data_IF_726926158848
#
_entry.id   IF_726926158848
#
_cell.length_a   1.000
_cell.length_b   1.000
_cell.length_c   1.000
_cell.angle_alpha   90.00
_cell.angle_beta   90.00
_cell.angle_gamma   90.00
#
_symmetry.space_group_name_H-M   'P 1'
#
loop_
_entity.id
_entity.type
_entity.pdbx_description
1 polymer ?
#
# COMPACT_ATOMS: atom_id res chain seq x y z
N UNK A 1 4.78 16.48 -14.41
CA UNK A 1 6.27 17.11 -13.43
C UNK A 1 6.07 15.51 -12.73
N UNK A 2 6.80 15.07 -12.66
CA UNK A 2 7.65 13.98 -12.29
C UNK A 2 7.40 13.45 -10.45
N UNK A 3 6.13 12.62 -10.37
CA UNK A 3 6.30 12.81 -8.54
C UNK A 3 7.14 12.79 -7.63
N UNK A 4 8.70 11.75 -8.19
CA UNK A 4 9.90 11.54 -7.49
C UNK A 4 10.01 13.31 -7.66
N UNK A 5 10.49 13.77 -8.44
CA UNK A 5 11.00 15.48 -8.37
C UNK A 5 10.41 16.26 -7.95
N UNK A 6 9.54 16.32 -7.20
CA UNK A 6 8.29 16.84 -6.20
C UNK A 6 8.71 16.37 -4.84
N UNK A 7 8.68 15.09 -4.83
CA UNK A 7 9.51 14.10 -3.33
C UNK A 7 10.68 15.31 -3.11
N UNK A 8 12.07 15.09 -3.93
CA UNK A 8 12.74 15.49 -3.85
C UNK A 8 12.95 17.01 -3.43
N UNK A 9 12.09 17.58 -4.27
CA UNK A 9 11.95 19.53 -3.77
C UNK A 9 11.51 19.45 -2.43
N UNK A 10 10.53 18.28 -1.95
CA UNK A 10 9.66 18.53 -0.64
C UNK A 10 10.91 18.40 0.29
N UNK A 11 11.68 17.17 0.16
CA UNK A 11 12.76 16.99 1.23
C UNK A 11 13.81 17.43 1.14
N UNK A 12 13.97 18.60 0.43
CA UNK A 12 15.51 19.55 -0.01
C UNK A 12 14.81 20.99 0.79
N UNK A 13 13.39 21.12 0.88
CA UNK A 13 13.12 22.06 1.32
C UNK A 13 12.66 22.24 2.67
N UNK A 14 12.07 20.77 2.93
CA UNK A 14 11.50 20.75 4.70
C UNK A 14 12.94 20.17 5.28
N UNK A 15 13.97 19.58 5.00
CA UNK A 15 15.06 18.78 5.48
C UNK A 15 14.37 17.93 6.60
N UNK A 16 13.48 17.54 6.06
CA UNK A 16 12.79 16.26 6.85
C UNK A 16 13.21 14.64 6.50
N UNK A 17 13.84 14.09 7.52
CA UNK A 17 14.19 12.83 7.95
C UNK A 17 12.84 11.16 7.81
N UNK A 18 12.13 12.04 7.43
CA UNK A 18 10.43 11.20 7.50
C UNK A 18 10.54 10.66 6.28
N UNK A 19 10.43 11.24 5.47
CA UNK A 19 9.98 10.97 3.93
C UNK A 19 10.73 10.05 3.20
N UNK A 20 9.81 9.12 2.78
CA UNK A 20 10.87 8.27 1.99
C UNK A 20 10.42 6.06 2.07
N UNK A 21 9.49 6.10 2.83
CA UNK A 21 8.93 4.50 3.20
C UNK A 21 7.45 4.81 3.36
N UNK A 22 7.02 4.08 3.40
CA UNK A 22 5.10 4.07 2.98
C UNK A 22 4.52 5.00 3.90
N UNK A 23 4.99 4.74 5.50
CA UNK A 23 4.82 5.89 6.72
C UNK A 23 6.14 6.13 7.08
N UNK A 24 5.12 7.94 7.73
CA UNK A 24 6.51 8.41 8.62
C UNK A 24 6.73 7.36 10.21
N UNK A 25 7.60 6.99 10.51
CA UNK A 25 7.52 6.72 11.58
C UNK A 25 8.24 7.47 13.35
N UNK A 26 7.28 7.67 13.82
CA UNK A 26 7.33 8.54 14.95
C UNK A 26 7.78 8.00 16.33
N UNK A 27 9.32 7.47 16.03
CA UNK A 27 9.34 6.57 17.37
C UNK A 27 9.37 6.64 18.53
N UNK A 28 9.46 8.20 19.15
CA UNK A 28 9.27 9.11 20.62
C UNK A 28 7.76 8.62 20.90
N UNK A 29 7.20 8.36 19.99
CA UNK A 29 5.41 8.44 20.22
C UNK A 29 4.97 6.72 19.63
N UNK A 30 5.96 5.84 19.24
CA UNK A 30 5.06 4.92 19.01
C UNK A 30 4.23 4.77 18.36
N UNK A 31 4.02 5.26 17.31
CA UNK A 31 3.18 5.37 15.65
C UNK A 31 3.82 5.30 14.43
N UNK A 32 2.83 5.13 13.38
CA UNK A 32 3.48 5.43 12.21
C UNK A 32 2.19 6.19 11.55
N UNK A 33 1.86 7.19 10.96
CA UNK A 33 1.69 7.85 10.16
C UNK A 33 1.62 7.73 8.65
N UNK A 34 0.71 8.06 7.92
CA UNK A 34 0.62 8.05 6.54
C UNK A 34 -0.48 8.61 6.11
N UNK A 35 -0.76 9.29 4.39
CA UNK A 35 -2.16 9.78 4.43
C UNK A 35 -1.68 9.94 2.78
N UNK A 36 -2.81 9.60 2.18
CA UNK A 36 -3.29 9.46 0.75
C UNK A 36 -4.39 9.97 0.88
N UNK A 37 -4.50 10.59 -0.75
CA UNK A 37 -5.37 11.33 -1.17
C UNK A 37 -6.30 10.77 -2.15
N UNK A 38 -7.90 10.62 -2.46
CA UNK A 38 -8.30 9.77 -3.64
C UNK A 38 -9.51 10.36 -3.84
N UNK A 39 -9.41 11.16 -5.23
CA UNK A 39 -9.87 12.37 -6.25
C UNK A 39 -10.94 11.54 -7.23
N UNK A 40 -11.84 11.89 -7.31
CA UNK A 40 -12.99 12.12 -8.68
C UNK A 40 -12.52 12.16 -9.82
N UNK A 41 -12.09 11.29 -10.99
CA UNK A 41 -12.16 11.62 -11.91
C UNK A 41 -10.31 11.20 -11.96
N UNK A 42 -9.50 11.11 -11.10
CA UNK A 42 -8.19 10.30 -11.04
C UNK A 42 -8.29 9.32 -10.43
N UNK A 43 -8.59 8.49 -9.20
CA UNK A 43 -8.57 7.42 -8.68
C UNK A 43 -10.20 6.46 -8.85
N UNK A 44 -10.94 7.19 -9.23
CA UNK A 44 -12.12 6.84 -8.99
C UNK A 44 -13.42 7.21 -10.38
N UNK A 45 -14.36 6.65 -10.40
CA UNK A 45 -15.20 7.61 -10.74
C UNK A 45 -16.74 7.22 -10.06
N UNK A 46 -17.79 7.57 -9.74
CA UNK A 46 -19.11 8.15 -9.65
C UNK A 46 -19.94 6.91 -10.13
N UNK A 47 -19.54 6.66 -11.45
CA UNK A 47 -20.18 5.95 -12.44
C UNK A 47 -19.81 4.71 -12.66
N UNK A 48 -18.82 4.38 -11.75
CA UNK A 48 -17.93 3.05 -11.50
C UNK A 48 -18.07 2.36 -10.03
N UNK A 49 -18.18 3.03 -9.07
CA UNK A 49 -18.62 2.76 -7.80
C UNK A 49 -19.50 3.40 -6.96
N UNK A 50 -20.31 2.42 -6.27
CA UNK A 50 -21.36 2.97 -5.24
C UNK A 50 -20.41 4.13 -4.26
N UNK A 51 -21.16 4.83 -3.76
CA UNK A 51 -20.56 5.53 -2.50
C UNK A 51 -19.78 4.67 -1.28
N UNK A 52 -20.30 3.64 -0.92
CA UNK A 52 -19.47 2.69 0.09
C UNK A 52 -18.24 2.27 -0.62
N UNK A 53 -18.16 1.89 -1.85
CA UNK A 53 -16.78 1.47 -2.57
C UNK A 53 -15.87 2.27 -2.32
N UNK A 54 -16.28 3.47 -2.99
CA UNK A 54 -15.62 4.81 -2.76
C UNK A 54 -15.06 5.23 -1.48
N UNK A 55 -15.36 4.91 -0.44
CA UNK A 55 -15.29 4.80 0.97
C UNK A 55 -14.29 4.31 1.21
N UNK A 56 -14.75 2.49 1.08
CA UNK A 56 -13.94 1.34 1.05
C UNK A 56 -12.61 1.29 0.98
N UNK A 57 -12.12 1.88 -0.57
CA UNK A 57 -11.40 1.96 -1.15
C UNK A 57 -10.54 2.54 -0.64
N UNK A 58 -10.57 3.98 -0.28
CA UNK A 58 -10.43 5.03 0.22
C UNK A 58 -9.64 5.30 1.42
N UNK A 59 -10.26 4.31 2.46
CA UNK A 59 -9.66 3.80 3.88
C UNK A 59 -8.89 2.89 3.87
N UNK A 60 -9.18 1.86 3.00
CA UNK A 60 -7.77 0.58 2.37
C UNK A 60 -6.06 0.83 2.03
N UNK A 61 -6.38 1.93 1.17
CA UNK A 61 -5.48 2.52 0.41
C UNK A 61 -4.44 2.81 1.65
N UNK A 62 -5.09 3.82 2.41
CA UNK A 62 -4.34 4.29 3.61
C UNK A 62 -4.23 2.63 4.86
N UNK A 63 -4.85 2.02 4.88
CA UNK A 63 -4.32 1.00 5.79
C UNK A 63 -3.65 0.11 5.02
N UNK A 64 -3.49 0.14 4.32
CA UNK A 64 -2.30 -1.33 3.44
C UNK A 64 -0.81 -0.36 3.68
N UNK A 65 -0.59 1.19 3.92
CA UNK A 65 0.69 1.53 4.22
C UNK A 65 0.55 1.34 5.73
N UNK A 66 -0.01 1.61 6.24
CA UNK A 66 0.11 1.14 8.22
C UNK A 66 0.30 -0.56 8.01
N UNK A 67 -0.24 -1.18 7.11
CA UNK A 67 0.37 -3.12 7.72
C UNK A 67 1.75 -2.62 6.69
N UNK A 68 2.25 -2.36 5.49
CA UNK A 68 3.28 -2.51 4.91
C UNK A 68 4.56 -1.56 6.07
N UNK A 69 4.43 -0.75 6.88
CA UNK A 69 5.19 -0.45 7.55
C UNK A 69 5.17 -1.92 8.81
N UNK A 70 4.82 -2.49 8.85
CA UNK A 70 4.27 -3.45 10.13
C UNK A 70 3.98 -3.27 11.41
N UNK A 71 3.28 -2.17 11.52
CA UNK A 71 1.93 -1.43 12.92
C UNK A 71 0.75 -1.87 12.38
N UNK A 72 0.33 -1.90 13.38
CA UNK A 72 -1.50 -1.89 13.77
C UNK A 72 -2.23 -0.74 13.48
N UNK A 73 -3.15 -0.42 12.54
CA UNK A 73 -4.12 0.28 12.07
C UNK A 73 -4.41 0.60 13.48
N UNK A 74 -4.64 2.05 13.92
CA UNK A 74 -5.20 2.40 14.85
C UNK A 74 -6.57 3.79 15.22
N UNK A 75 -6.23 4.66 14.21
CA UNK A 75 -7.09 5.62 13.94
C UNK A 75 -6.91 6.26 12.33
N UNK A 76 -7.83 6.56 12.49
CA UNK A 76 -8.17 7.53 11.04
C UNK A 76 -8.29 9.27 10.79
N UNK A 77 -8.28 10.06 10.04
CA UNK A 77 -8.90 11.45 10.26
C UNK A 77 -8.78 11.22 8.68
N UNK A 78 -10.25 11.97 8.28
CA UNK A 78 -11.04 12.30 6.94
C UNK A 78 -11.35 13.43 6.35
N UNK A 79 -10.52 14.04 5.58
CA UNK A 79 -10.49 15.70 5.36
C UNK A 79 -11.75 15.23 3.86
N UNK A 80 -12.94 15.44 3.63
CA UNK A 80 -13.85 15.39 2.81
C UNK A 80 -14.03 16.78 2.02
N UNK A 81 -14.08 16.57 0.55
CA UNK A 81 -14.49 18.13 -0.22
C UNK A 81 -15.92 17.33 -1.09
N UNK A 82 -16.95 17.86 -0.65
CA UNK A 82 -17.83 17.22 -1.50
C UNK A 82 -18.45 18.04 -2.38
N UNK A 83 -18.87 18.18 -3.36
CA UNK A 83 -19.93 18.61 -4.45
C UNK A 83 -21.46 18.46 -4.41
N UNK A 84 -22.06 19.96 -4.58
CA UNK A 84 -23.63 19.93 -3.92
C UNK A 84 -24.46 19.62 -4.24
N UNK A 85 -24.10 18.17 -5.20
CA UNK A 85 -25.28 17.33 -6.16
C UNK A 85 -24.99 15.63 -4.61
N UNK A 86 -23.89 15.83 -3.23
CA UNK A 86 -23.72 15.06 -2.88
C UNK A 86 -24.98 14.68 -1.93
N UNK A 87 -26.13 13.93 -1.39
CA UNK A 87 -27.15 14.02 -0.57
C UNK A 87 -26.49 13.47 0.87
N UNK A 88 -27.23 13.11 1.43
CA UNK A 88 -27.17 12.54 3.00
C UNK A 88 -26.93 11.42 2.95
N UNK A 89 -27.88 10.17 2.15
CA UNK A 89 -27.50 9.06 2.00
C UNK A 89 -26.26 8.87 1.16
N UNK A 90 -25.78 9.10 0.15
CA UNK A 90 -24.73 9.31 -0.40
C UNK A 90 -23.29 9.07 0.91
N UNK A 91 -23.42 9.92 1.62
CA UNK A 91 -22.35 10.25 2.76
C UNK A 91 -22.46 8.96 3.94
N UNK A 92 -23.94 8.57 4.00
CA UNK A 92 -23.69 7.47 5.23
C UNK A 92 -23.28 6.05 4.40
N UNK A 93 -23.15 5.83 3.60
CA UNK A 93 -23.07 5.13 2.62
C UNK A 93 -21.00 5.00 2.34
N UNK A 94 -20.93 6.34 2.44
CA UNK A 94 -19.34 6.46 2.14
C UNK A 94 -18.48 6.25 3.41
N UNK A 95 -19.40 6.51 4.75
CA UNK A 95 -18.81 6.23 6.07
C UNK A 95 -19.20 4.97 6.22
N UNK A 96 -20.04 4.13 5.46
CA UNK A 96 -19.96 3.10 6.39
C UNK A 96 -18.69 2.55 5.85
N UNK A 97 -18.57 2.88 4.16
CA UNK A 97 -17.43 1.44 3.58
C UNK A 97 -16.37 2.35 3.84
N UNK A 98 -15.65 3.32 4.34
CA UNK A 98 -14.23 3.80 5.13
C UNK A 98 -14.36 3.01 6.48
N UNK A 99 -15.57 2.99 7.54
CA UNK A 99 -15.49 2.47 8.28
C UNK A 99 -14.94 0.88 8.17
N UNK A 100 -15.66 0.15 7.06
CA UNK A 100 -15.42 -0.82 6.81
C UNK A 100 -13.91 -1.29 6.48
N UNK A 101 -13.54 -0.52 5.41
CA UNK A 101 -11.91 -0.51 5.22
C UNK A 101 -11.20 0.23 6.09
N UNK A 102 -11.37 0.72 7.33
CA UNK A 102 -10.30 0.52 8.38
C UNK A 102 -9.63 -0.32 8.95
N UNK A 103 -10.04 -1.51 8.57
CA UNK A 103 -9.71 -3.06 9.48
C UNK A 103 -9.07 -2.54 10.75
N UNK A 104 -10.55 -1.54 11.29
CA UNK A 104 -10.50 -1.89 12.77
C UNK A 104 -10.07 -0.65 13.32
N UNK A 105 -9.61 0.28 12.33
CA UNK A 105 -8.89 1.32 13.03
C UNK A 105 -10.12 2.32 13.51
N UNK A 106 -10.24 3.82 14.63
CA UNK A 106 -11.03 4.40 14.33
C UNK A 106 -11.37 5.67 13.70
N UNK A 107 -12.33 5.97 13.75
CA UNK A 107 -12.51 7.52 12.78
C UNK A 107 -12.80 8.81 14.27
N UNK A 108 -11.30 9.68 13.96
CA UNK A 108 -11.37 10.50 15.52
C UNK A 108 -11.68 11.65 14.84
N UNK A 109 -11.65 12.05 13.77
CA UNK A 109 -12.15 13.45 13.55
C UNK A 109 -11.77 14.04 11.65
N UNK A 110 -11.63 14.59 11.02
CA UNK A 110 -11.36 15.24 10.11
C UNK A 110 -12.46 16.80 9.78
N UNK A 111 -12.32 16.77 8.35
CA UNK A 111 -12.42 18.16 8.06
C UNK A 111 -13.72 17.89 6.97
N UNK A 112 -14.57 19.08 6.48
CA UNK A 112 -15.50 18.70 5.49
C UNK A 112 -15.96 20.37 5.31
N UNK A 113 -15.63 20.76 3.64
CA UNK A 113 -15.60 21.66 2.70
C UNK A 113 -16.46 21.60 1.41
N UNK A 114 -17.11 22.22 0.80
CA UNK A 114 -17.53 22.45 -0.02
C UNK A 114 -16.29 21.98 -1.74
N UNK A 115 -17.07 21.54 -2.49
CA UNK A 115 -15.64 21.61 -3.86
C UNK A 115 -16.61 21.50 -5.38
N UNK A 116 -15.97 21.08 -6.12
CA UNK A 116 -16.38 20.25 -7.23
C UNK A 116 -16.52 19.50 -7.96
N UNK A 117 -15.84 18.37 -6.92
CA UNK A 117 -15.51 16.81 -7.10
C UNK A 117 -15.63 16.31 -5.38
N UNK A 118 -15.86 15.36 -5.91
CA UNK A 118 -15.91 14.31 -4.47
C UNK A 118 -13.89 14.11 -4.60
N UNK A 119 -13.48 15.03 -3.26
CA UNK A 119 -11.93 14.67 -3.15
C UNK A 119 -12.20 14.15 -1.27
N UNK A 120 -11.29 12.93 -0.87
CA UNK A 120 -10.99 12.44 0.24
C UNK A 120 -9.64 12.13 0.57
N UNK A 121 -9.29 12.81 1.62
CA UNK A 121 -8.30 12.89 2.13
C UNK A 121 -7.89 12.03 3.52
N UNK A 122 -7.14 11.13 3.55
CA UNK A 122 -7.05 9.94 4.88
C UNK A 122 -5.50 10.01 5.30
N UNK A 123 -5.31 10.69 6.64
CA UNK A 123 -4.48 10.75 7.18
C UNK A 123 -4.76 9.02 8.12
N UNK A 124 -3.92 7.82 8.01
CA UNK A 124 -3.94 6.78 9.00
C UNK A 124 -2.72 6.91 9.98
N UNK A 125 -3.13 6.39 11.12
CA UNK A 125 -2.34 5.92 12.07
C UNK A 125 -2.13 5.10 12.72
N UNK A 126 -1.20 4.15 12.69
CA UNK A 126 -0.84 2.75 13.12
C UNK A 126 0.12 2.90 14.30
N UNK A 127 -0.38 2.02 15.50
CA UNK A 127 0.49 1.65 16.69
C UNK A 127 1.89 0.67 16.32
N UNK A 128 3.06 1.49 16.99
CA UNK A 128 4.20 0.52 16.79
C UNK A 128 4.26 -1.01 17.58
N UNK A 129 3.18 -0.51 18.93
CA UNK A 129 3.80 -1.44 20.26
C UNK A 129 3.23 -3.12 19.58
N UNK A 130 4.58 -3.77 20.27
CA UNK A 130 4.85 -5.14 20.52
C UNK A 130 5.21 -5.14 18.89
N UNK A 131 5.95 -4.22 18.47
CA UNK A 131 6.09 -4.69 16.64
C UNK A 131 7.04 -4.37 16.17
N UNK A 132 8.23 -5.02 15.35
CA UNK A 132 9.04 -4.65 14.71
C UNK A 132 8.48 -3.71 13.47
N UNK A 133 9.27 -2.28 13.60
CA UNK A 133 8.73 -1.71 11.46
C UNK A 133 9.76 -2.25 10.60
N UNK A 134 9.08 -2.33 9.80
CA UNK A 134 9.72 -1.89 8.72
C UNK A 134 10.52 -0.81 7.56
N UNK A 135 11.50 -1.06 6.77
CA UNK A 135 11.32 0.27 5.81
C UNK A 135 11.91 -0.92 4.67
N UNK A 136 11.71 0.44 3.45
CA UNK A 136 12.44 -0.23 2.22
C UNK A 136 13.55 -0.60 2.07
N UNK A 137 14.18 0.32 3.12
CA UNK A 137 15.56 0.05 3.38
C UNK A 137 16.12 -0.77 3.75
N UNK A 138 15.81 -1.79 3.92
CA UNK A 138 16.52 -2.44 5.20
C UNK A 138 16.46 -4.16 4.50
N UNK A 139 16.16 -4.47 3.10
CA UNK A 139 16.55 -5.44 2.46
C UNK A 139 18.22 -5.64 2.68
N UNK A 140 18.55 -7.08 2.91
CA UNK A 140 20.09 -7.63 3.11
C UNK A 140 20.18 -8.71 1.72
N UNK A 141 21.37 -8.31 1.48
CA UNK A 141 22.10 -9.78 0.92
C UNK A 141 21.68 -10.99 1.49
N UNK A 142 21.19 -11.85 1.06
CA UNK A 142 20.85 -13.55 1.69
C UNK A 142 19.02 -13.29 2.16
N UNK A 143 18.69 -12.66 2.47
CA UNK A 143 17.33 -12.41 2.51
C UNK A 143 16.66 -13.44 1.27
N UNK A 144 15.10 -13.15 1.55
CA UNK A 144 14.37 -13.93 0.68
C UNK A 144 12.91 -13.27 0.75
N UNK A 145 12.74 -13.20 -0.84
CA UNK A 145 11.52 -12.16 -1.30
C UNK A 145 9.97 -13.09 -0.68
N UNK A 146 9.43 -12.59 0.14
CA UNK A 146 7.78 -13.60 0.43
C UNK A 146 6.98 -12.44 -0.31
N UNK A 147 5.70 -12.87 -0.23
CA UNK A 147 4.70 -12.30 -0.59
C UNK A 147 3.31 -13.44 -0.84
N UNK A 148 1.72 -12.73 -0.10
CA UNK A 148 0.81 -13.19 -0.83
C UNK A 148 -0.40 -12.84 -1.36
N UNK A 149 -0.81 -13.59 -1.71
CA UNK A 149 -2.42 -12.91 -2.62
C UNK A 149 -1.99 -13.77 -3.84
N UNK A 150 -2.99 -13.12 -5.08
CA UNK A 150 -2.80 -12.81 -6.30
C UNK A 150 -3.05 -11.62 -7.24
N UNK A 151 -2.14 -11.13 -7.73
CA UNK A 151 -1.61 -10.42 -8.54
C UNK A 151 -2.52 -10.11 -9.65
N UNK A 152 -2.61 -8.72 -10.31
CA UNK A 152 -3.08 -8.55 -11.54
C UNK A 152 -4.82 -8.70 -11.61
N UNK A 153 -5.63 -8.51 -11.16
CA UNK A 153 -6.93 -9.07 -10.51
C UNK A 153 -7.62 -7.52 -10.68
N UNK A 154 -6.98 -6.54 -9.66
CA UNK A 154 -7.20 -4.86 -9.94
C UNK A 154 -7.20 -4.38 -10.84
N UNK A 155 -6.15 -4.64 -11.61
CA UNK A 155 -5.82 -4.13 -13.29
C UNK A 155 -7.10 -4.43 -14.34
N UNK A 156 -7.12 -5.87 -14.18
CA UNK A 156 -8.07 -6.34 -15.00
C UNK A 156 -9.25 -5.90 -14.70
N UNK A 157 -9.48 -5.61 -13.71
CA UNK A 157 -11.10 -4.77 -13.51
C UNK A 157 -11.33 -3.43 -13.55
N UNK A 158 -10.12 -2.91 -13.76
CA UNK A 158 -10.36 -1.41 -14.38
C UNK A 158 -10.29 -1.65 -15.93
N UNK A 159 -10.03 -2.18 -16.26
CA UNK A 159 -10.16 -2.57 -17.92
C UNK A 159 -11.52 -2.88 -18.09
N UNK A 160 -11.76 -3.62 -17.22
CA UNK A 160 -13.15 -4.24 -17.84
C UNK A 160 -14.28 -2.88 -16.83
N UNK A 161 -14.00 -2.41 -16.12
CA UNK A 161 -15.02 -0.98 -16.16
C UNK A 161 -15.03 -0.24 -17.14
N UNK A 162 -13.45 0.07 -17.82
CA UNK A 162 -13.38 1.23 -19.27
C UNK A 162 -14.01 0.46 -20.45
N UNK A 163 -14.06 -0.73 -20.17
CA UNK A 163 -14.69 -1.56 -21.55
C UNK A 163 -16.32 -1.56 -21.12
N UNK A 164 -16.86 -1.00 -20.28
CA UNK A 164 -18.67 -1.05 -19.67
C UNK A 164 -18.89 -2.05 -18.96
N UNK A 165 -18.43 -3.21 -18.91
CA UNK A 165 -18.34 -3.64 -17.41
C UNK A 165 -18.70 -3.61 -16.04
N UNK A 166 -20.10 -3.79 -15.42
CA UNK A 166 -20.16 -3.40 -13.99
C UNK A 166 -20.34 -4.33 -12.84
N UNK A 167 -19.92 -4.95 -13.63
CA UNK A 167 -19.59 -6.91 -11.88
C UNK A 167 -18.76 -8.04 -12.72
N UNK A 168 -18.01 -8.02 -12.29
CA UNK A 168 -17.53 -9.59 -12.31
C UNK A 168 -16.15 -9.52 -10.95
N UNK A 169 -15.45 -10.78 -10.27
CA UNK A 169 -14.78 -10.68 -9.92
C UNK A 169 -13.62 -9.46 -10.14
N UNK A 170 -12.67 -9.35 -10.63
CA UNK A 170 -11.80 -8.78 -11.03
C UNK A 170 -12.22 -7.12 -11.11
N UNK A 171 -13.50 -6.55 -11.42
CA UNK A 171 -13.80 -5.39 -10.71
C UNK A 171 -14.52 -5.33 -9.26
N UNK A 172 -14.61 -5.98 -8.63
CA UNK A 172 -14.70 -6.04 -7.35
C UNK A 172 -13.42 -6.15 -6.53
N UNK A 173 -12.21 -6.77 -6.74
CA UNK A 173 -10.99 -6.57 -6.70
C UNK A 173 -10.22 -5.12 -7.11
N UNK A 174 -10.60 -4.96 -7.91
CA UNK A 174 -10.04 -3.11 -7.98
C UNK A 174 -11.20 -2.42 -6.86
N UNK A 175 -12.27 -2.34 -6.92
CA UNK A 175 -12.95 -1.52 -6.29
C UNK A 175 -13.10 -2.04 -4.64
N UNK A 176 -12.95 -2.71 -4.20
CA UNK A 176 -13.13 -3.45 -2.74
C UNK A 176 -11.38 -4.40 -2.56
N UNK A 177 -10.60 -3.83 -2.62
CA UNK A 177 -9.22 -4.41 -2.41
C UNK A 177 -9.43 -4.92 -1.13
N UNK A 178 -8.79 -6.43 -0.58
CA UNK A 178 -8.66 -7.10 0.27
C UNK A 178 -7.38 -7.07 1.24
N UNK A 179 -7.36 -6.66 1.90
CA UNK A 179 -6.02 -6.24 3.04
C UNK A 179 -5.74 -8.41 4.01
N UNK A 180 -4.68 -8.28 4.07
CA UNK A 180 -4.08 -9.50 5.10
C UNK A 180 -3.46 -9.00 6.32
N UNK A 181 -4.06 -8.18 7.48
CA UNK A 181 -3.32 -8.06 8.22
C UNK A 181 -2.28 -8.69 8.86
N UNK A 182 -3.33 -10.08 8.93
CA UNK A 182 -2.40 -11.19 9.67
C UNK A 182 -0.84 -11.74 8.84
N UNK A 183 -0.22 -11.24 7.39
CA UNK A 183 0.74 -11.13 6.72
C UNK A 183 1.66 -10.30 7.64
N UNK A 184 0.68 -9.12 7.68
CA UNK A 184 2.20 -7.82 8.49
C UNK A 184 1.74 -8.30 10.00
N UNK A 185 1.12 -9.10 10.36
CA UNK A 185 1.58 -9.40 11.72
C UNK A 185 2.43 -10.79 11.98
N UNK A 186 2.18 -11.56 11.16
CA UNK A 186 2.86 -12.57 11.34
C UNK A 186 4.42 -12.24 11.12
N UNK A 187 4.61 -11.66 10.45
CA UNK A 187 6.59 -10.99 10.28
C UNK A 187 6.57 -10.01 11.49
N UNK A 188 5.81 -9.04 11.51
CA UNK A 188 6.45 -7.60 12.28
C UNK A 188 6.30 -7.81 14.18
N UNK A 189 5.42 -8.80 14.09
CA UNK A 189 5.62 -9.20 15.74
C UNK A 189 6.32 -10.30 16.21
N UNK A 190 7.06 -11.31 14.91
CA UNK A 190 7.87 -12.30 14.97
C UNK A 190 9.36 -11.97 14.96
N UNK A 191 9.89 -11.39 14.11
CA UNK A 191 11.01 -11.32 13.60
C UNK A 191 11.46 -9.83 14.61
N UNK A 192 12.43 -10.40 14.52
CA UNK A 192 13.75 -9.22 15.48
C UNK A 192 15.08 -8.30 14.76
N UNK A 193 15.11 -8.86 13.40
CA UNK A 193 16.16 -8.38 12.41
C UNK A 193 15.58 -7.31 11.70
N UNK A 194 15.95 -6.57 11.18
CA UNK A 194 15.45 -5.47 10.12
C UNK A 194 15.12 -6.41 8.99
N UNK A 195 13.66 -5.34 8.86
CA UNK A 195 13.71 -6.43 7.27
C UNK A 195 12.90 -5.08 6.26
N UNK A 196 12.89 -5.22 5.11
CA UNK A 196 11.87 -4.51 4.34
C UNK A 196 10.29 -4.95 3.70
N UNK A 197 9.06 -4.34 4.22
CA UNK A 197 8.30 -4.55 3.73
C UNK A 197 7.46 -3.27 2.92
N UNK A 198 6.46 -3.42 1.80
CA UNK A 198 5.77 -3.05 1.45
C UNK A 198 4.25 -2.85 1.06
N UNK A 199 3.56 -2.06 0.56
CA UNK A 199 2.70 -2.82 -0.29
C UNK A 199 2.57 -2.84 -1.86
N UNK A 200 1.59 -3.29 -2.70
CA UNK A 200 1.89 -3.68 -3.46
C UNK A 200 0.70 -2.44 -4.53
N UNK A 201 0.78 -1.15 -4.47
CA UNK A 201 -0.16 -0.04 -4.71
C UNK A 201 -0.09 0.31 -6.42
N UNK A 202 1.27 0.46 -6.38
CA UNK A 202 1.64 0.29 -8.03
C UNK A 202 2.22 -0.47 -8.46
N UNK A 203 2.04 -1.69 -7.96
CA UNK A 203 1.96 -3.17 -8.37
C UNK A 203 3.56 -3.85 -8.40
N UNK A 204 3.43 -4.99 -7.95
CA UNK A 204 4.35 -6.38 -7.41
C UNK A 204 6.05 -5.59 -7.76
N UNK A 205 6.22 -5.59 -8.93
CA UNK A 205 7.39 -5.57 -9.99
C UNK A 205 8.19 -3.99 -8.95
N UNK A 206 7.00 -2.76 -9.16
CA UNK A 206 7.41 -1.58 -9.14
C UNK A 206 7.93 -1.46 -7.26
N UNK A 207 7.50 -2.50 -5.91
CA UNK A 207 7.20 -2.35 -5.22
C UNK A 207 8.96 -3.08 -4.49
N UNK A 208 9.06 -4.31 -5.55
CA UNK A 208 10.24 -5.19 -5.55
C UNK A 208 11.24 -3.99 -5.87
N UNK A 209 11.61 -3.15 -6.75
CA UNK A 209 12.00 -2.38 -7.82
C UNK A 209 12.29 -1.31 -5.99
N UNK A 210 11.69 -0.45 -5.60
CA UNK A 210 11.43 0.64 -4.90
C UNK A 210 12.71 -0.33 -4.00
N UNK A 211 12.12 -1.49 -2.93
CA UNK A 211 12.89 -1.89 -2.11
C UNK A 211 14.02 -2.72 -2.24
N UNK A 212 14.72 -2.77 -3.56
CA UNK A 212 16.17 -2.79 -3.95
C UNK A 212 16.43 -1.64 -3.99
N UNK A 213 16.15 -0.93 -4.77
CA UNK A 213 16.64 0.82 -5.02
C UNK A 213 17.27 1.15 -3.25
N UNK A 214 16.17 1.57 -2.66
CA UNK A 214 16.36 1.99 -0.75
C UNK A 214 17.49 1.36 -0.14
N UNK A 215 17.60 0.25 -0.67
CA UNK A 215 18.73 -1.09 -0.01
C UNK A 215 19.67 -1.13 -0.21
N UNK A 216 19.89 -0.70 -1.97
CA UNK A 216 20.62 -0.96 -2.31
C UNK A 216 21.69 -2.21 -2.91
N UNK A 217 20.56 -2.87 -3.07
CA UNK A 217 20.79 -4.42 -3.67
C UNK A 217 20.29 -4.81 -5.12
N UNK A 218 19.98 -6.17 -5.26
CA UNK A 218 20.17 -7.02 -6.51
C UNK A 218 18.56 -7.70 -6.05
N UNK A 219 17.72 -7.36 -5.86
CA UNK A 219 16.24 -8.38 -6.05
C UNK A 219 16.41 -9.58 -7.13
N UNK A 220 16.79 -10.66 -7.06
CA UNK A 220 16.26 -11.73 -8.44
C UNK A 220 15.31 -12.11 -8.08
N UNK A 221 13.95 -12.25 -8.78
CA UNK A 221 12.69 -12.32 -8.53
C UNK A 221 12.38 -13.12 -9.56
N UNK A 222 11.26 -14.24 -9.37
CA UNK A 222 10.86 -15.10 -10.46
C UNK A 222 9.48 -14.28 -11.26
N UNK A 223 9.15 -14.19 -12.74
CA UNK A 223 8.10 -13.80 -12.86
C UNK A 223 6.69 -14.50 -12.83
N UNK A 224 5.95 -14.27 -12.13
CA UNK A 224 4.61 -14.69 -11.79
C UNK A 224 3.67 -13.93 -12.66
N UNK A 225 2.62 -14.71 -12.35
CA UNK A 225 1.21 -14.20 -12.96
C UNK A 225 0.76 -12.59 -12.48
N UNK A 226 0.41 -11.37 -13.00
CA UNK A 226 0.05 -10.23 -12.66
C UNK A 226 1.24 -9.63 -11.68
N UNK A 227 2.65 -9.81 -12.22
CA UNK A 227 3.42 -9.31 -11.56
C UNK A 227 3.91 -8.18 -11.90
N UNK A 228 3.14 -7.50 -13.10
CA UNK A 228 2.88 -5.92 -13.50
C UNK A 228 1.60 -5.57 -13.63
N UNK A 229 0.89 -6.26 -12.58
CA UNK A 229 -0.32 -5.41 -12.12
C UNK A 229 -0.61 -4.48 -11.36
N UNK A 230 -1.29 -3.35 -11.13
CA UNK A 230 -1.28 -2.31 -9.96
C UNK A 230 -2.55 -2.38 -9.19
N UNK A 231 -2.56 -2.04 -7.92
CA UNK A 231 -3.51 -1.59 -6.79
C UNK A 231 -3.95 -2.98 -6.64
N UNK A 232 -3.42 -3.69 -6.25
CA UNK A 232 -3.84 -5.24 -5.58
C UNK A 232 -3.70 -4.95 -4.17
N UNK A 233 -2.78 -4.47 -3.70
CA UNK A 233 -2.34 -3.81 -2.36
C UNK A 233 -2.10 -4.76 -1.37
N UNK A 234 -1.50 -6.07 -2.01
CA UNK A 234 -1.00 -7.19 -1.43
C UNK A 234 0.46 -6.78 -0.52
N UNK A 235 0.88 -7.44 0.34
CA UNK A 235 2.28 -7.46 1.01
C UNK A 235 3.21 -7.80 0.21
N UNK A 236 4.23 -7.39 0.03
CA UNK A 236 5.51 -8.09 -0.08
C UNK A 236 6.94 -7.97 0.90
N UNK A 237 7.88 -8.78 1.05
CA UNK A 237 8.78 -8.64 2.06
C UNK A 237 9.72 -9.11 1.88
N UNK A 238 10.90 -8.56 2.39
CA UNK A 238 12.13 -9.05 2.04
C UNK A 238 12.75 -9.61 3.82
N UNK A 239 13.03 -10.67 3.86
CA UNK A 239 13.30 -11.18 5.18
C UNK A 239 14.34 -12.30 5.53
N UNK A 240 15.41 -12.31 6.43
CA UNK A 240 15.95 -13.48 6.80
C UNK A 240 15.78 -14.57 6.09
N UNK A 241 16.35 -15.62 5.80
CA UNK A 241 15.66 -16.98 5.31
C UNK A 241 15.40 -17.82 6.71
N UNK A 242 16.23 -17.85 7.93
CA UNK A 242 15.76 -18.19 8.79
C UNK A 242 14.85 -18.03 9.68
N UNK A 243 14.03 -16.59 9.12
CA UNK A 243 12.89 -16.52 9.84
C UNK A 243 11.41 -17.00 9.02
N UNK A 244 11.74 -17.81 8.19
CA UNK A 244 10.72 -18.62 7.32
C UNK A 244 9.66 -19.36 7.90
N UNK A 245 10.75 -20.38 9.09
CA UNK A 245 9.97 -21.34 9.44
C UNK A 245 9.00 -20.86 11.06
N UNK A 246 8.81 -19.27 10.86
CA UNK A 246 8.42 -18.69 11.99
C UNK A 246 7.14 -17.98 11.84
N UNK A 247 7.15 -17.75 10.08
CA UNK A 247 5.65 -17.17 9.46
C UNK A 247 4.75 -18.41 9.89
N UNK A 248 3.11 -17.83 10.65
CA UNK A 248 2.26 -18.84 10.61
C UNK A 248 1.16 -18.39 9.70
N UNK A 249 1.60 -17.90 8.32
CA UNK A 249 0.91 -17.04 7.31
C UNK A 249 1.30 -18.18 6.03
N UNK A 250 0.39 -17.91 4.85
CA UNK A 250 0.65 -19.00 3.97
C UNK A 250 1.16 -17.72 3.16
N UNK A 251 2.63 -18.00 2.34
CA UNK A 251 2.97 -17.39 1.76
C UNK A 251 3.57 -17.90 0.19
N UNK A 252 4.48 -17.03 -0.60
CA UNK A 252 5.65 -17.32 -1.77
C UNK A 252 6.17 -17.16 -1.51
N UNK A 253 7.52 -17.82 -1.15
CA UNK A 253 9.10 -17.42 -1.89
C UNK A 253 9.09 -17.41 -3.85
N UNK A 254 8.88 -15.82 -3.59
CA UNK A 254 8.81 -15.21 -5.71
C UNK A 254 10.56 -15.09 -5.62
N UNK A 255 11.22 -14.65 -4.74
CA UNK A 255 12.98 -14.48 -5.09
C UNK A 255 13.72 -14.38 -3.95
N UNK A 256 15.15 -13.53 -4.19
CA UNK A 256 16.37 -13.47 -3.05
C UNK A 256 16.61 -12.41 -3.38
N UNK A 257 17.63 -11.87 -2.27
CA UNK A 257 18.11 -10.50 -2.26
C UNK A 257 20.00 -10.86 -2.43
N UNK A 258 20.56 -10.16 -3.17
CA UNK A 258 21.39 -10.19 -3.58
C UNK A 258 22.81 -9.05 -3.56
N UNK A 259 23.95 -8.83 -3.54
CA UNK A 259 24.86 -8.06 -3.68
C UNK A 259 24.78 -6.87 -5.25
N UNK A 260 24.42 -5.87 -4.98
CA UNK A 260 24.17 -5.13 -5.61
C UNK A 260 24.68 -5.30 -7.25
N UNK A 261 24.52 -5.94 -8.27
CA UNK A 261 24.75 -6.33 -9.43
C UNK A 261 24.20 -5.40 -10.82
N UNK A 262 24.83 -4.14 -10.61
CA UNK A 262 24.21 -2.89 -11.83
C UNK A 262 23.03 -3.20 -12.13
N UNK A 263 21.87 -3.77 -11.27
CA UNK A 263 20.47 -3.29 -11.62
C UNK A 263 19.75 -3.60 -10.33
N UNK A 264 19.27 -2.95 -10.44
CA UNK A 264 18.20 -3.59 -8.46
C UNK A 264 17.03 -4.58 -8.78
N UNK A 265 16.81 -4.81 -10.15
CA UNK A 265 15.10 -5.70 -10.33
C UNK A 265 15.70 -6.26 -11.31
N UNK A 266 15.61 -7.93 -10.99
CA UNK A 266 16.05 -8.67 -12.13
C UNK A 266 14.74 -9.74 -11.92
N UNK A 267 13.78 -9.93 -13.19
CA UNK A 267 12.95 -10.63 -13.38
C UNK A 267 13.27 -12.03 -14.46
N UNK A 268 13.41 -13.12 -14.13
CA UNK A 268 13.47 -14.47 -14.90
C UNK A 268 15.06 -14.20 -15.83
N UNK A 269 16.16 -13.08 -15.03
CA UNK A 269 17.11 -13.13 -15.25
C UNK A 269 17.15 -11.65 -16.58
N UNK A 270 16.39 -11.18 -16.50
CA UNK A 270 16.10 -9.81 -17.11
C UNK A 270 16.56 -8.90 -16.14
N UNK A 271 16.67 -7.69 -17.00
CA UNK A 271 16.78 -6.34 -15.71
C UNK A 271 15.67 -5.81 -15.68
N UNK A 272 14.93 -5.21 -15.05
CA UNK A 272 13.89 -4.28 -14.91
C UNK A 272 14.41 -2.71 -14.57
N UNK A 273 14.18 -1.81 -15.51
CA UNK A 273 14.33 -0.50 -15.21
C UNK A 273 13.35 0.12 -15.20
N UNK A 274 12.80 0.76 -13.44
CA UNK A 274 11.71 2.00 -13.75
C UNK A 274 11.97 3.16 -15.01
N UNK A 275 10.87 3.44 -15.50
CA UNK A 275 10.91 4.60 -16.93
C UNK A 275 10.28 5.35 -16.12
#
# INVERSE_FOLDING_TARGET
>A
MKELELINIIKEQTQSGYIGDDCAFLKDLNIVVTQDNFIEDVHFKREWATPYQIGYKAATVNISDVLASGAKPAYLTVGLSAPNDIDNDFIKELYRGISDGAYGAKIIGGDITGGNKLFISITAIGTTKDRKISSRSHAKPGYVVITHGKYGESAKGLEELKQGLRKSDSIRAHLEPKLEPEFSEAISCNIREDYAMMDTSDGLADALYKIAEASNVTIKAKNIEGIFGFEDYHLVAAVPDSFLNKIKFNYYVIGEVKEFDCSYLNINNIKYYDY
#
